data_IF_538499240826
#
_entry.id   IF_538499240826
#
_cell.length_a   1.000
_cell.length_b   1.000
_cell.length_c   1.000
_cell.angle_alpha   90.00
_cell.angle_beta   90.00
_cell.angle_gamma   90.00
#
_symmetry.space_group_name_H-M   'P 1'
#
loop_
_entity.id
_entity.type
_entity.pdbx_description
1 polymer ?
#
# COMPACT_ATOMS: atom_id res chain seq x y z
N UNK A 1 84.79 -35.95 19.06
CA UNK A 1 83.74 -36.05 17.41
C UNK A 1 82.71 -36.68 17.45
N UNK A 2 81.18 -36.27 17.84
CA UNK A 2 80.35 -36.74 17.58
C UNK A 2 79.29 -35.86 16.85
N UNK A 3 79.01 -36.62 15.32
CA UNK A 3 77.96 -35.78 15.19
C UNK A 3 76.78 -36.31 15.08
N UNK A 4 75.49 -35.34 15.91
CA UNK A 4 74.17 -36.18 16.19
C UNK A 4 73.73 -35.54 15.18
N UNK A 5 72.86 -36.57 14.21
CA UNK A 5 71.66 -36.56 13.36
C UNK A 5 70.53 -36.34 13.99
N UNK A 6 69.81 -35.07 13.49
CA UNK A 6 68.35 -34.80 13.93
C UNK A 6 67.14 -35.17 12.58
N UNK A 7 66.54 -35.91 12.67
CA UNK A 7 65.59 -36.45 12.15
C UNK A 7 64.31 -35.34 11.62
N UNK A 8 64.08 -35.18 10.19
CA UNK A 8 63.03 -34.20 9.93
C UNK A 8 61.77 -34.33 10.39
N UNK A 9 61.01 -33.12 11.24
CA UNK A 9 60.05 -33.08 11.47
C UNK A 9 58.65 -33.06 10.16
N UNK A 10 58.07 -34.65 10.54
CA UNK A 10 57.11 -34.60 9.75
C UNK A 10 55.59 -33.38 10.26
N UNK A 11 55.39 -32.22 9.38
CA UNK A 11 54.19 -31.89 9.22
C UNK A 11 52.59 -32.47 8.86
N UNK A 12 52.08 -32.83 9.87
CA UNK A 12 50.90 -33.61 9.98
C UNK A 12 49.77 -32.24 9.78
N UNK A 13 49.41 -32.06 8.07
CA UNK A 13 48.27 -31.23 8.02
C UNK A 13 47.27 -32.13 8.51
N UNK A 14 46.48 -31.30 9.29
CA UNK A 14 45.07 -31.55 9.53
C UNK A 14 43.75 -31.42 8.08
N UNK A 15 43.39 -32.66 7.95
CA UNK A 15 42.36 -32.75 6.64
C UNK A 15 41.17 -31.86 7.06
N UNK A 16 40.85 -30.87 7.34
CA UNK A 16 39.76 -29.77 6.90
C UNK A 16 38.63 -30.38 6.43
N UNK A 17 37.54 -31.56 7.15
CA UNK A 17 36.73 -31.99 6.24
C UNK A 17 35.10 -30.64 6.31
N UNK A 18 35.45 -30.43 4.94
CA UNK A 18 34.62 -28.83 5.01
C UNK A 18 33.45 -30.06 4.39
N UNK A 19 32.44 -30.33 5.83
CA UNK A 19 30.84 -30.97 5.80
C UNK A 19 29.61 -29.39 5.16
N UNK A 20 29.83 -29.40 3.65
CA UNK A 20 28.97 -28.69 2.96
C UNK A 20 27.62 -28.96 3.10
N UNK A 21 27.09 -27.80 3.95
CA UNK A 21 26.11 -27.32 4.54
C UNK A 21 24.97 -27.58 3.29
N UNK A 22 24.51 -28.03 2.06
CA UNK A 22 23.29 -28.15 1.59
C UNK A 22 22.00 -27.74 2.05
N UNK A 23 22.10 -26.00 1.85
CA UNK A 23 21.24 -25.31 1.94
C UNK A 23 20.06 -25.39 0.80
N UNK A 24 19.24 -26.46 1.98
CA UNK A 24 18.22 -26.81 1.06
C UNK A 24 17.08 -25.50 1.06
N UNK A 25 17.26 -25.09 -0.37
CA UNK A 25 16.30 -24.37 -1.28
C UNK A 25 15.06 -24.81 -0.81
N UNK A 26 14.12 -24.24 -0.66
CA UNK A 26 12.67 -24.91 -0.62
C UNK A 26 12.40 -25.07 -1.86
N UNK A 27 11.87 -26.07 -2.41
CA UNK A 27 11.50 -26.83 -4.13
C UNK A 27 10.60 -25.75 -4.37
N UNK A 28 10.13 -24.71 -4.47
CA UNK A 28 8.83 -24.25 -4.88
C UNK A 28 8.55 -24.82 -6.27
N UNK A 29 7.47 -25.57 -6.15
CA UNK A 29 7.10 -26.77 -7.31
C UNK A 29 6.53 -26.09 -7.73
N UNK A 30 7.07 -26.05 -8.86
CA UNK A 30 6.94 -25.37 -10.07
C UNK A 30 5.18 -25.84 -10.83
N UNK A 31 4.47 -24.56 -10.36
CA UNK A 31 3.01 -25.20 -11.04
C UNK A 31 3.18 -25.43 -12.13
N UNK A 32 1.90 -26.67 -12.45
CA UNK A 32 1.69 -27.25 -13.66
C UNK A 32 1.18 -26.29 -14.80
N UNK A 33 1.04 -27.02 -15.87
CA UNK A 33 0.29 -25.95 -17.19
C UNK A 33 -0.77 -25.89 -16.46
N UNK A 34 -1.56 -26.49 -16.25
CA UNK A 34 -3.18 -26.00 -15.61
C UNK A 34 -3.23 -25.42 -14.28
N UNK A 35 -2.36 -25.40 -13.20
CA UNK A 35 -2.50 -24.35 -12.33
C UNK A 35 -2.12 -23.38 -12.75
N UNK A 36 -0.89 -23.12 -13.99
CA UNK A 36 -0.62 -21.54 -13.80
C UNK A 36 -2.28 -20.93 -14.84
N UNK A 37 -2.43 -21.72 -15.70
CA UNK A 37 -3.86 -21.34 -16.23
C UNK A 37 -5.12 -20.92 -15.59
N UNK A 38 -5.29 -21.58 -14.27
CA UNK A 38 -6.20 -21.57 -13.50
C UNK A 38 -5.69 -20.44 -12.47
N UNK A 39 -4.27 -19.87 -12.18
CA UNK A 39 -3.90 -18.52 -11.47
C UNK A 39 -4.19 -17.59 -12.20
N UNK A 40 -4.27 -17.28 -13.65
CA UNK A 40 -4.56 -16.34 -14.44
C UNK A 40 -5.81 -15.94 -14.12
N UNK A 41 -6.94 -16.99 -14.71
CA UNK A 41 -8.34 -17.11 -14.29
C UNK A 41 -9.09 -16.46 -13.45
N UNK A 42 -8.49 -17.00 -12.15
CA UNK A 42 -9.00 -16.36 -10.80
C UNK A 42 -8.41 -15.43 -10.32
N UNK A 43 -7.22 -15.04 -11.11
CA UNK A 43 -6.90 -13.51 -10.52
C UNK A 43 -8.00 -12.43 -11.45
N UNK A 44 -8.23 -12.94 -13.18
CA UNK A 44 -9.06 -12.17 -13.44
C UNK A 44 -10.95 -12.10 -12.78
N UNK A 45 -11.10 -12.99 -12.08
CA UNK A 45 -12.23 -13.53 -11.73
C UNK A 45 -12.45 -12.57 -10.11
N UNK A 46 -10.93 -11.97 -9.97
CA UNK A 46 -11.08 -10.78 -8.40
C UNK A 46 -11.51 -9.52 -9.13
N UNK A 47 -11.48 -9.02 -10.57
CA UNK A 47 -11.78 -7.62 -10.73
C UNK A 47 -10.66 -6.95 -10.61
N UNK A 48 -11.28 -5.34 -10.74
CA UNK A 48 -10.63 -4.18 -10.39
C UNK A 48 -9.91 -4.52 -8.75
N UNK A 49 -10.36 -4.97 -7.70
CA UNK A 49 -10.41 -4.90 -6.76
C UNK A 49 -9.38 -5.74 -6.45
N UNK A 50 -8.83 -6.41 -7.55
CA UNK A 50 -7.49 -7.11 -7.04
C UNK A 50 -5.95 -6.75 -7.22
N UNK A 51 -4.92 -6.15 -6.41
CA UNK A 51 -3.96 -5.49 -6.26
C UNK A 51 -3.30 -5.49 -7.45
N UNK A 52 -2.80 -4.99 -8.24
CA UNK A 52 -1.68 -4.83 -9.84
C UNK A 52 -1.00 -6.12 -9.40
N UNK A 53 -0.37 -6.35 -8.53
CA UNK A 53 0.90 -7.18 -7.82
C UNK A 53 0.25 -8.80 -7.60
N UNK A 54 -0.93 -8.68 -7.05
CA UNK A 54 -1.48 -10.01 -7.08
C UNK A 54 -0.90 -11.43 -7.18
N UNK A 55 -0.64 -12.02 -6.47
CA UNK A 55 -0.23 -13.48 -7.28
C UNK A 55 -1.03 -14.79 -6.84
N UNK A 56 -1.49 -15.53 -7.22
CA UNK A 56 -2.11 -16.67 -7.03
C UNK A 56 -1.64 -17.96 -6.81
N UNK A 57 -1.22 -18.45 -6.58
CA UNK A 57 -0.77 -20.37 -6.22
C UNK A 57 -1.67 -21.15 -6.16
N UNK A 58 -2.24 -21.80 -6.83
CA UNK A 58 -3.04 -22.99 -6.71
C UNK A 58 -2.70 -24.26 -7.01
N UNK A 59 -3.39 -24.50 -5.73
CA UNK A 59 -3.40 -26.17 -5.60
C UNK A 59 -4.54 -27.37 -5.64
N UNK A 60 -4.38 -28.11 -6.58
CA UNK A 60 -5.50 -28.81 -6.85
C UNK A 60 -5.75 -29.98 -5.64
N UNK A 61 -7.32 -30.39 -5.69
CA UNK A 61 -7.90 -30.62 -4.44
C UNK A 61 -7.30 -32.22 -5.15
N UNK A 62 -7.36 -32.89 -6.14
CA UNK A 62 -6.97 -34.23 -6.83
C UNK A 62 -6.02 -34.25 -8.17
N UNK A 63 -4.56 -34.32 -8.30
CA UNK A 63 -3.90 -33.94 -9.51
C UNK A 63 -4.84 -34.56 -10.88
N UNK A 64 -4.50 -33.38 -11.14
CA UNK A 64 -5.20 -33.69 -13.02
C UNK A 64 -4.12 -33.47 -14.42
N UNK A 65 -4.55 -34.92 -14.60
CA UNK A 65 -3.30 -34.96 -15.83
C UNK A 65 -3.62 -34.76 -17.21
N UNK A 66 -4.95 -34.05 -17.00
CA UNK A 66 -5.48 -34.25 -18.51
C UNK A 66 -5.00 -32.78 -19.01
N UNK A 67 -5.28 -32.50 -20.66
CA UNK A 67 -5.26 -31.47 -21.07
C UNK A 67 -6.05 -30.41 -21.01
N UNK A 68 -5.75 -29.25 -20.21
CA UNK A 68 -6.68 -27.77 -20.45
C UNK A 68 -6.61 -27.18 -21.86
N UNK A 69 -7.94 -27.63 -22.03
CA UNK A 69 -8.57 -26.78 -23.66
C UNK A 69 -9.09 -25.14 -23.29
N UNK A 70 -9.86 -24.96 -22.10
CA UNK A 70 -10.33 -23.82 -22.12
C UNK A 70 -11.24 -23.94 -20.35
N UNK A 71 -10.59 -22.82 -19.96
CA UNK A 71 -11.75 -22.55 -18.62
C UNK A 71 -13.10 -22.09 -18.82
N UNK A 72 -13.92 -22.52 -18.44
CA UNK A 72 -15.49 -22.79 -18.92
C UNK A 72 -16.59 -21.57 -17.61
N UNK A 73 -15.72 -21.21 -16.52
CA UNK A 73 -16.02 -21.05 -15.31
C UNK A 73 -15.14 -21.22 -13.76
N UNK A 74 -15.02 -20.61 -13.19
CA UNK A 74 -14.31 -20.10 -12.14
C UNK A 74 -14.87 -19.30 -11.25
N UNK A 75 -14.98 -19.66 -9.94
CA UNK A 75 -15.52 -19.34 -8.47
C UNK A 75 -14.47 -19.26 -7.45
N UNK A 76 -14.01 -18.34 -7.31
CA UNK A 76 -13.15 -18.36 -5.43
C UNK A 76 -13.95 -18.04 -4.57
N UNK A 77 -14.13 -18.80 -3.38
CA UNK A 77 -14.29 -18.14 -2.19
C UNK A 77 -12.96 -17.17 -1.52
N UNK A 78 -12.79 -15.72 -1.67
CA UNK A 78 -11.21 -14.99 -0.92
C UNK A 78 -11.57 -15.92 0.32
N UNK A 79 -12.60 -15.48 1.51
CA UNK A 79 -12.27 -16.16 2.56
C UNK A 79 -11.59 -17.71 3.15
N UNK A 80 -11.98 -18.23 2.18
CA UNK A 80 -11.54 -19.92 2.67
C UNK A 80 -10.26 -20.27 1.64
N UNK A 81 -9.99 -19.55 0.85
CA UNK A 81 -9.65 -19.68 -0.30
C UNK A 81 -9.67 -21.27 -1.23
N UNK A 82 -10.89 -21.49 -0.94
CA UNK A 82 -11.47 -22.55 -2.12
C UNK A 82 -11.90 -21.91 -3.77
N UNK A 83 -11.47 -22.98 -4.23
CA UNK A 83 -11.92 -22.54 -5.48
C UNK A 83 -12.59 -23.80 -6.25
N UNK A 84 -13.80 -23.17 -7.32
CA UNK A 84 -13.77 -24.49 -7.90
C UNK A 84 -14.13 -23.75 -9.41
N UNK A 85 -13.60 -24.40 -10.26
CA UNK A 85 -13.37 -24.37 -12.25
C UNK A 85 -14.02 -25.21 -12.66
N UNK A 86 -15.08 -25.02 -13.76
CA UNK A 86 -15.02 -26.33 -14.78
C UNK A 86 -14.71 -25.73 -15.88
N UNK A 87 -13.20 -26.90 -16.31
CA UNK A 87 -12.72 -26.94 -17.64
C UNK A 87 -12.93 -27.79 -18.59
N UNK A 88 -13.14 -27.18 -19.50
CA UNK A 88 -12.72 -28.19 -21.05
C UNK A 88 -11.56 -28.70 -21.13
N UNK A 89 -11.82 -29.98 -21.21
CA UNK A 89 -10.54 -31.03 -21.53
C UNK A 89 -10.87 -32.00 -22.51
N UNK A 90 -10.38 -31.77 -23.56
CA UNK A 90 -10.53 -33.57 -24.46
C UNK A 90 -12.13 -33.50 -25.03
N UNK A 91 -12.82 -32.67 -24.90
CA UNK A 91 -13.81 -31.91 -25.78
C UNK A 91 -15.18 -32.47 -24.06
N UNK A 92 -14.71 -32.79 -23.22
CA UNK A 92 -15.29 -32.88 -21.85
C UNK A 92 -15.63 -31.98 -21.42
N UNK A 93 -16.59 -31.77 -20.26
CA UNK A 93 -16.50 -30.50 -18.99
C UNK A 93 -16.08 -31.41 -17.89
N UNK A 94 -15.28 -31.04 -17.26
CA UNK A 94 -14.34 -31.56 -15.74
C UNK A 94 -14.33 -30.43 -14.73
N UNK A 95 -14.82 -30.95 -13.83
CA UNK A 95 -15.08 -29.98 -12.56
C UNK A 95 -13.63 -30.23 -11.28
N UNK A 96 -13.33 -29.03 -11.08
CA UNK A 96 -11.79 -29.42 -10.57
C UNK A 96 -12.13 -28.36 -9.59
N UNK A 97 -11.53 -28.82 -8.14
CA UNK A 97 -11.43 -28.02 -7.10
C UNK A 97 -10.56 -28.24 -6.40
N UNK A 98 -9.71 -26.92 -6.07
CA UNK A 98 -8.83 -27.26 -4.79
C UNK A 98 -8.92 -25.67 -3.78
N UNK A 99 -7.24 -25.42 -3.40
CA UNK A 99 -7.19 -24.18 -3.01
C UNK A 99 -5.89 -23.28 -3.71
N UNK A 100 -6.59 -21.82 -3.64
CA UNK A 100 -5.91 -20.93 -4.33
C UNK A 100 -5.16 -20.26 -3.26
N UNK A 101 -3.80 -19.91 -2.54
CA UNK A 101 -3.79 -19.16 -1.84
C UNK A 101 -3.35 -17.77 -3.04
N UNK A 102 -3.51 -16.28 -2.27
CA UNK A 102 -3.72 -15.08 -3.13
C UNK A 102 -2.83 -14.48 -2.24
N UNK A 103 -1.54 -14.01 -2.92
CA UNK A 103 -1.05 -13.50 -1.91
C UNK A 103 -1.01 -11.59 -2.68
N UNK A 104 -0.76 -10.43 -1.94
CA UNK A 104 -0.67 -9.19 -2.40
C UNK A 104 0.52 -8.72 -1.58
N UNK A 105 1.06 -7.69 -2.30
CA UNK A 105 2.37 -7.30 -1.81
C UNK A 105 1.53 -5.92 -1.03
N UNK A 106 1.61 -5.71 0.36
CA UNK A 106 1.14 -3.94 1.00
C UNK A 106 1.94 -3.15 1.32
N UNK A 107 2.39 -2.31 1.13
CA UNK A 107 3.05 -0.88 1.77
C UNK A 107 3.09 -0.82 3.40
N UNK A 108 3.94 -1.41 4.01
CA UNK A 108 4.37 -0.68 5.36
C UNK A 108 5.16 -0.07 6.10
N UNK A 109 5.02 1.08 6.76
CA UNK A 109 5.96 1.79 7.73
C UNK A 109 7.63 1.21 7.93
N UNK A 110 9.04 1.81 7.50
CA UNK A 110 10.06 1.13 8.27
C UNK A 110 9.99 1.29 9.21
N UNK A 111 10.03 2.45 9.80
CA UNK A 111 10.01 2.99 10.96
C UNK A 111 8.64 3.63 11.49
N UNK A 112 9.08 4.22 12.75
CA UNK A 112 8.08 5.45 13.22
C UNK A 112 7.73 5.97 12.70
N UNK A 113 6.32 6.40 12.19
CA UNK A 113 5.69 7.73 11.94
C UNK A 113 5.14 8.66 12.41
N UNK A 114 5.25 9.48 12.87
CA UNK A 114 4.76 10.68 13.95
C UNK A 114 3.62 11.28 12.86
N UNK A 115 2.32 11.68 13.80
CA UNK A 115 1.31 12.65 13.34
C UNK A 115 2.00 14.29 12.85
N UNK A 116 1.68 14.47 11.36
CA UNK A 116 2.02 15.70 11.26
C UNK A 116 3.56 15.50 10.44
N UNK A 117 4.28 14.33 10.37
CA UNK A 117 5.09 13.95 9.27
C UNK A 117 4.76 13.64 8.05
N UNK A 118 5.60 13.98 6.84
CA UNK A 118 5.28 13.38 5.75
C UNK A 118 5.38 12.21 5.37
N UNK A 119 4.79 11.34 4.62
CA UNK A 119 5.29 9.91 4.28
C UNK A 119 5.81 10.10 2.66
N UNK A 120 7.66 9.74 3.04
CA UNK A 120 8.08 9.68 2.21
C UNK A 120 8.63 8.01 1.33
N UNK A 121 9.17 7.96 0.04
CA UNK A 121 9.26 6.86 -0.23
C UNK A 121 10.26 5.85 0.01
N UNK A 122 11.06 6.65 1.33
CA UNK A 122 12.15 5.91 1.93
C UNK A 122 11.48 5.63 3.46
N UNK A 123 10.41 5.94 3.52
CA UNK A 123 9.53 5.45 4.91
C UNK A 123 9.07 4.24 4.68
N UNK A 124 8.44 3.93 3.71
CA UNK A 124 7.53 2.41 3.16
C UNK A 124 8.47 0.88 2.88
N UNK A 125 8.01 0.11 3.05
CA UNK A 125 8.86 -1.07 2.49
C UNK A 125 7.43 -1.98 2.36
N UNK A 126 7.46 -2.96 1.73
CA UNK A 126 6.45 -3.86 0.81
C UNK A 126 6.54 -5.22 2.25
N UNK A 127 5.84 -5.63 2.34
CA UNK A 127 5.12 -7.15 3.17
C UNK A 127 4.24 -7.74 1.96
N UNK A 128 4.23 -9.16 1.67
CA UNK A 128 3.61 -10.20 1.28
C UNK A 128 2.70 -10.38 2.32
N UNK A 129 1.39 -11.16 1.86
CA UNK A 129 0.41 -10.93 2.73
C UNK A 129 -0.46 -12.39 1.94
N UNK A 130 -1.68 -12.90 2.55
CA UNK A 130 -2.39 -13.39 2.04
C UNK A 130 -3.74 -12.57 2.48
N UNK A 131 -4.10 -12.60 1.10
CA UNK A 131 -5.68 -11.35 0.67
C UNK A 131 -6.60 -11.13 1.75
N UNK A 132 -7.13 -12.80 2.41
CA UNK A 132 -7.68 -12.50 3.63
C UNK A 132 -7.25 -11.67 4.39
N UNK A 133 -6.02 -11.35 4.56
CA UNK A 133 -5.19 -10.78 5.69
C UNK A 133 -5.20 -9.33 5.14
N UNK A 134 -5.04 -9.27 3.69
CA UNK A 134 -4.97 -7.94 3.45
C UNK A 134 -6.27 -6.83 4.14
N UNK A 135 -7.51 -7.56 3.65
CA UNK A 135 -9.35 -7.28 3.52
C UNK A 135 -8.58 -5.89 2.98
N UNK A 136 -9.83 -5.47 2.88
CA UNK A 136 -10.53 -3.96 2.05
C UNK A 136 -10.33 -2.51 2.76
N UNK A 137 -9.91 -2.96 4.35
CA UNK A 137 -9.77 -1.37 4.64
C UNK A 137 -8.49 -0.99 4.64
N UNK A 138 -6.93 -1.39 4.23
CA UNK A 138 -5.67 -0.79 3.99
C UNK A 138 -5.63 -0.58 2.65
N UNK A 139 -4.73 0.19 2.31
CA UNK A 139 -4.18 1.01 1.22
C UNK A 139 -3.26 0.25 0.94
N UNK A 140 -3.66 -0.71 -0.15
CA UNK A 140 -2.43 -1.26 -1.22
C UNK A 140 -1.22 -0.71 -2.16
N UNK A 141 -1.62 0.53 -2.08
CA UNK A 141 -0.21 1.16 -2.84
C UNK A 141 0.33 2.41 -2.18
N UNK A 142 2.00 2.25 -2.56
CA UNK A 142 2.54 3.16 -1.92
C UNK A 142 2.48 4.54 -2.43
N UNK A 143 2.43 4.53 -3.89
CA UNK A 143 2.26 6.24 -4.49
C UNK A 143 1.34 6.86 -3.67
N UNK A 144 -0.14 5.82 -2.95
CA UNK A 144 -1.02 6.54 -3.03
C UNK A 144 -0.89 7.17 -1.35
N UNK A 145 0.14 6.62 -0.82
CA UNK A 145 0.52 7.51 0.94
C UNK A 145 1.70 8.40 0.51
N UNK A 146 2.57 8.68 -0.20
CA UNK A 146 3.70 9.38 -0.74
C UNK A 146 2.97 10.42 -0.20
N UNK A 147 3.86 11.64 0.41
CA UNK A 147 3.09 13.22 0.38
C UNK A 147 1.77 12.95 1.41
N UNK A 148 1.19 11.78 1.78
CA UNK A 148 0.46 12.35 3.35
C UNK A 148 0.84 12.62 4.21
N UNK A 149 0.36 12.23 5.38
CA UNK A 149 0.81 12.61 6.68
C UNK A 149 -0.08 12.18 7.39
N UNK A 150 0.25 11.26 8.46
CA UNK A 150 -0.33 10.22 9.22
C UNK A 150 -1.37 11.05 10.56
N UNK A 151 -2.77 10.85 10.67
CA UNK A 151 -3.63 11.49 11.52
C UNK A 151 -3.40 10.94 13.25
N UNK A 152 -2.58 9.71 13.62
CA UNK A 152 -2.08 8.78 14.35
C UNK A 152 -1.11 8.49 14.22
N UNK A 153 0.09 8.36 15.40
CA UNK A 153 1.19 7.62 15.48
C UNK A 153 0.93 6.41 14.79
N UNK A 154 2.11 6.37 13.60
CA UNK A 154 2.19 4.77 12.91
C UNK A 154 2.94 4.18 12.98
N UNK A 155 2.94 2.92 14.10
CA UNK A 155 4.09 1.77 14.03
C UNK A 155 4.89 1.52 13.06
N UNK A 156 6.10 0.87 12.75
CA UNK A 156 6.69 0.67 11.69
C UNK A 156 6.03 -0.85 11.54
N UNK A 157 5.75 -1.92 10.48
CA UNK A 157 5.71 -2.90 9.89
C UNK A 157 4.36 -3.80 10.10
N UNK A 158 3.26 -2.04 10.39
CA UNK A 158 1.83 -2.11 10.38
C UNK A 158 1.19 -1.66 9.40
N UNK A 159 0.30 -2.42 8.73
CA UNK A 159 -0.94 -2.24 7.77
C UNK A 159 -1.00 -0.53 7.52
N UNK A 160 -1.36 0.22 6.63
CA UNK A 160 -2.07 1.35 6.47
C UNK A 160 -3.42 1.12 6.78
N UNK A 161 -4.67 1.84 7.34
CA UNK A 161 -5.79 1.63 7.19
C UNK A 161 -5.76 3.03 6.29
N UNK A 162 -7.20 2.64 5.82
CA UNK A 162 -8.11 4.12 4.55
C UNK A 162 -8.15 5.05 5.73
N UNK A 163 -8.24 6.24 5.66
CA UNK A 163 -8.58 7.30 6.76
C UNK A 163 -7.37 7.61 8.07
N UNK A 164 -6.35 6.74 7.82
CA UNK A 164 -5.08 6.92 8.88
C UNK A 164 -4.62 7.88 8.72
N UNK A 165 -4.53 7.89 7.16
CA UNK A 165 -3.41 9.01 6.77
C UNK A 165 -4.04 10.49 5.97
N UNK A 166 -3.98 11.75 5.26
CA UNK A 166 -4.30 12.45 4.91
C UNK A 166 -3.77 13.42 3.98
N UNK A 167 -3.91 14.45 4.07
CA UNK A 167 -2.88 15.86 3.55
C UNK A 167 -2.18 16.44 4.68
N UNK A 168 -0.98 16.47 4.80
CA UNK A 168 -0.31 17.23 5.68
C UNK A 168 -1.01 18.43 6.59
N UNK A 169 -1.61 18.74 7.46
CA UNK A 169 -1.64 19.77 8.50
C UNK A 169 -0.85 20.94 8.38
N UNK A 170 -1.11 21.88 7.44
CA UNK A 170 -0.11 23.35 7.33
C UNK A 170 -1.36 24.06 8.12
N UNK A 171 -2.12 24.08 8.66
CA UNK A 171 -3.02 25.12 9.32
C UNK A 171 -3.19 24.57 10.63
N UNK A 172 -1.85 24.76 11.56
CA UNK A 172 -2.55 24.36 13.17
C UNK A 172 -3.93 25.39 13.74
N UNK A 173 -4.52 24.37 14.29
CA UNK A 173 -5.52 24.83 15.62
C UNK A 173 -4.80 26.36 16.42
N UNK A 174 -5.30 27.57 16.66
CA UNK A 174 -4.73 28.60 17.79
C UNK A 174 -3.61 29.32 16.85
N UNK A 175 -2.84 28.64 15.81
CA UNK A 175 -2.09 29.37 15.40
C UNK A 175 -2.67 30.79 14.56
N UNK A 176 -1.18 31.35 14.23
CA UNK A 176 -1.70 32.62 13.20
C UNK A 176 -1.76 32.55 11.95
N UNK A 177 -2.93 33.06 11.06
CA UNK A 177 -2.73 32.83 9.99
C UNK A 177 -3.13 33.72 8.74
N UNK A 178 -2.43 33.72 7.63
CA UNK A 178 -3.06 35.25 6.67
C UNK A 178 -4.52 34.80 6.16
N UNK A 179 -5.36 35.80 6.11
CA UNK A 179 -6.57 35.22 5.47
C UNK A 179 -7.01 36.17 3.51
N UNK A 180 -6.58 35.71 3.23
CA UNK A 180 -6.36 35.92 1.79
C UNK A 180 -8.28 36.05 0.74
N UNK A 181 -8.64 37.68 0.51
CA UNK A 181 -9.64 37.22 -0.15
C UNK A 181 -9.35 38.21 -1.80
N UNK A 182 -9.81 36.94 -2.91
CA UNK A 182 -9.37 37.80 -4.02
C UNK A 182 -11.11 37.81 -4.77
N UNK A 183 -10.79 38.82 -5.63
CA UNK A 183 -12.04 39.16 -6.28
C UNK A 183 -11.66 40.15 -7.68
N UNK A 184 -11.66 39.59 -8.61
CA UNK A 184 -10.72 39.80 -10.21
C UNK A 184 -9.38 40.68 -9.38
N UNK A 185 -9.34 41.99 -9.45
CA UNK A 185 -8.27 42.71 -9.81
C UNK A 185 -7.88 42.81 -7.90
N UNK A 186 -8.79 42.96 -7.27
CA UNK A 186 -8.67 43.18 -5.48
C UNK A 186 -8.44 42.35 -4.89
N UNK A 187 -7.38 42.61 -4.54
CA UNK A 187 -6.49 41.30 -3.20
C UNK A 187 -6.50 41.99 -1.67
N UNK A 188 -7.17 41.39 -0.87
CA UNK A 188 -7.22 42.14 0.46
C UNK A 188 -6.32 41.04 1.48
N UNK A 189 -5.90 40.96 2.30
CA UNK A 189 -5.15 40.34 3.13
C UNK A 189 -5.00 40.41 4.42
N UNK A 190 -5.51 39.76 5.70
CA UNK A 190 -5.95 40.29 6.90
C UNK A 190 -5.14 39.45 7.86
N UNK A 191 -4.98 39.35 9.35
CA UNK A 191 -4.40 38.49 10.07
C UNK A 191 -5.41 38.35 11.00
N UNK A 192 -5.48 36.31 10.53
CA UNK A 192 -6.61 35.94 11.39
C UNK A 192 -5.76 34.84 12.40
N UNK A 193 -6.87 34.24 13.23
CA UNK A 193 -6.59 32.80 13.85
C UNK A 193 -7.62 31.58 13.66
N UNK A 194 -6.78 30.85 13.49
CA UNK A 194 -7.10 29.62 12.80
C UNK A 194 -7.77 28.79 14.37
N UNK A 195 -9.49 28.82 14.18
CA UNK A 195 -10.10 27.79 15.14
C UNK A 195 -10.07 26.10 14.97
N UNK A 196 -9.52 25.97 13.46
CA UNK A 196 -9.55 24.54 12.88
C UNK A 196 -8.14 24.03 12.78
N UNK A 197 -8.02 23.14 12.74
CA UNK A 197 -6.60 22.70 12.26
C UNK A 197 -7.25 22.00 10.31
N UNK A 198 -6.45 22.07 9.63
CA UNK A 198 -6.49 21.27 7.80
C UNK A 198 -4.91 21.44 7.03
N UNK A 199 -5.55 20.33 6.14
CA UNK A 199 -4.27 20.59 4.52
C UNK A 199 -4.81 21.67 3.76
N UNK A 200 -3.77 21.38 3.11
CA UNK A 200 -4.78 22.17 1.86
C UNK A 200 -5.56 21.78 1.11
N UNK A 201 -6.53 22.73 0.69
CA UNK A 201 -7.60 22.36 0.15
C UNK A 201 -9.38 22.25 1.20
N UNK A 202 -8.48 22.20 2.86
CA UNK A 202 -9.48 21.58 3.61
C UNK A 202 -9.96 23.35 4.02
N UNK A 203 -11.45 23.31 4.51
CA UNK A 203 -11.93 24.28 4.91
C UNK A 203 -12.12 24.13 6.48
N UNK A 204 -11.63 25.43 6.95
CA UNK A 204 -11.41 25.72 8.09
C UNK A 204 -11.88 26.88 8.60
N UNK A 205 -12.07 27.13 9.37
CA UNK A 205 -13.18 28.31 10.91
C UNK A 205 -11.53 29.15 11.07
N UNK A 206 -11.54 30.71 10.82
CA UNK A 206 -10.75 31.28 11.17
C UNK A 206 -11.22 32.39 11.57
N UNK A 207 -10.71 33.20 12.72
CA UNK A 207 -11.32 34.63 13.41
C UNK A 207 -10.01 35.46 12.82
N UNK A 208 -11.03 36.51 12.17
CA UNK A 208 -9.91 37.68 12.07
C UNK A 208 -9.83 38.70 13.10
N UNK A 209 -8.39 38.84 13.39
CA UNK A 209 -8.31 39.49 14.49
C UNK A 209 -8.52 40.54 14.86
N UNK A 210 -8.49 41.76 13.60
CA UNK A 210 -8.87 43.11 13.81
C UNK A 210 -10.16 43.47 14.16
N UNK A 211 -11.15 42.60 13.24
CA UNK A 211 -12.79 42.53 13.65
C UNK A 211 -13.28 41.49 14.41
N UNK A 212 -12.73 40.47 15.23
CA UNK A 212 -13.04 39.75 15.63
C UNK A 212 -14.24 38.85 15.35
N UNK A 213 -14.10 38.89 13.51
CA UNK A 213 -15.44 38.19 13.24
C UNK A 213 -15.29 37.28 12.64
N UNK A 214 -15.62 35.74 13.10
CA UNK A 214 -15.58 34.59 12.39
C UNK A 214 -15.45 34.44 11.04
N UNK A 215 -14.86 33.97 9.98
CA UNK A 215 -14.84 33.47 8.26
C UNK A 215 -14.51 31.66 8.18
N UNK A 216 -15.25 31.76 7.01
CA UNK A 216 -14.81 30.35 6.66
C UNK A 216 -13.95 30.36 5.70
N UNK A 217 -13.18 29.86 5.22
CA UNK A 217 -11.80 29.40 4.27
C UNK A 217 -11.66 28.45 4.16
N UNK A 218 -10.99 28.54 2.85
CA UNK A 218 -10.12 26.75 2.11
C UNK A 218 -8.76 27.25 2.34
N UNK A 219 -7.96 26.53 2.98
CA UNK A 219 -6.47 26.44 3.11
C UNK A 219 -6.13 26.59 1.90
N UNK A 220 -5.18 27.35 1.22
CA UNK A 220 -4.34 27.48 -0.17
C UNK A 220 -2.96 27.18 -0.13
N UNK A 221 -2.42 27.43 1.53
CA UNK A 221 -0.87 27.01 1.91
C UNK A 221 -0.27 26.89 3.49
N UNK A 222 0.90 27.16 3.32
CA UNK A 222 1.40 27.19 4.66
C UNK A 222 0.60 28.21 5.58
N UNK A 223 -0.19 28.15 6.71
CA UNK A 223 -0.45 29.34 6.95
C UNK A 223 -1.12 30.26 6.47
N UNK A 224 -1.99 30.27 5.59
CA UNK A 224 -2.50 31.03 3.99
C UNK A 224 -4.46 30.07 3.67
N UNK A 225 -5.13 30.99 3.91
CA UNK A 225 -6.72 30.60 3.98
C UNK A 225 -7.42 31.66 3.02
N UNK A 226 -7.45 31.09 2.19
CA UNK A 226 -8.68 31.77 0.80
C UNK A 226 -9.94 31.83 1.71
N UNK A 227 -10.37 33.34 1.39
CA UNK A 227 -12.16 33.32 2.15
C UNK A 227 -12.43 33.79 0.81
N UNK A 228 -12.74 33.13 -0.22
CA UNK A 228 -13.39 33.45 -1.38
C UNK A 228 -15.47 34.19 -0.63
N UNK A 229 -15.80 34.39 -0.70
CA UNK A 229 -17.34 35.09 -0.57
C UNK A 229 -18.36 34.13 -1.42
N UNK A 230 -18.92 33.69 -0.98
CA UNK A 230 -19.98 32.40 -1.86
C UNK A 230 -20.54 34.01 -2.88
N UNK A 231 -20.13 33.72 -4.37
CA UNK A 231 -20.29 34.31 -5.61
C UNK A 231 -21.86 34.34 -5.83
N UNK A 232 -22.35 35.67 -5.29
CA UNK A 232 -23.70 35.81 -5.91
C UNK A 232 -23.70 35.91 -7.28
N UNK A 233 -24.23 35.03 -7.34
CA UNK A 233 -24.69 34.84 -9.64
C UNK A 233 -24.82 36.51 -10.02
N UNK A 234 -24.12 36.91 -10.46
CA UNK A 234 -25.25 38.35 -11.00
C UNK A 234 -26.17 37.75 -12.25
N UNK A 235 -27.11 38.48 -11.27
CA UNK A 235 -28.25 38.56 -11.95
C UNK A 235 -27.85 39.80 -13.90
N UNK A 236 -28.15 38.59 -14.43
CA UNK A 236 -27.85 39.31 -16.10
C UNK A 236 -28.74 40.62 -15.56
N UNK A 237 -28.56 42.02 -15.88
CA UNK A 237 -29.07 43.36 -15.65
C UNK A 237 -30.26 42.94 -16.71
N UNK A 238 -32.01 43.07 -16.16
CA UNK A 238 -32.76 42.77 -17.19
C UNK A 238 -32.82 44.47 -18.11
N UNK A 239 -33.30 44.67 -19.44
CA UNK A 239 -33.06 45.43 -20.53
C UNK A 239 -34.24 46.17 -20.17
#
# INVERSE_FOLDING_TARGET
VLRSLRPPLAVLLPAVLLLGAALALPLQAAAGPVESRLAEELLASLGPTAPADAQVAVTLGRPFDGRLDAVRDVSLDPRTGTFQARILSDGRIVELNGRADVEVTMPVPVRRIRPGEIIEAADLTTVRLSLDRAGSGFISSADALIGLSPRRQMPAGRLIQVGSVGAPIVVQRNRPVTLVYEDGALVLAARGRALQEGGVGDIVRVMNIASSTIVTGTVTGAETVSVNGPRIPQQPARP
#
